data_IF_430924219278
#
_entry.id   IF_430924219278
#
_cell.length_a   1.000
_cell.length_b   1.000
_cell.length_c   1.000
_cell.angle_alpha   90.00
_cell.angle_beta   90.00
_cell.angle_gamma   90.00
#
_symmetry.space_group_name_H-M   'P 1'
#
loop_
_entity.id
_entity.type
_entity.pdbx_description
1 polymer ?
#
# COMPACT_ATOMS: atom_id res chain seq x y z
N UNK A 1 -3.62 43.69 -28.47
CA UNK A 1 -2.66 42.71 -27.84
C UNK A 1 -2.48 42.95 -26.13
N UNK A 2 -2.28 44.00 -25.52
CA UNK A 2 -2.38 43.86 -24.27
C UNK A 2 -3.82 43.58 -23.46
N UNK A 3 -4.99 43.88 -23.80
CA UNK A 3 -6.05 43.64 -23.48
C UNK A 3 -6.75 42.03 -23.76
N UNK A 4 -6.18 41.08 -24.65
CA UNK A 4 -5.87 39.62 -24.32
C UNK A 4 -4.98 39.25 -23.38
N UNK A 5 -4.11 39.90 -23.49
CA UNK A 5 -3.14 39.38 -22.64
C UNK A 5 -3.73 39.07 -20.78
N UNK A 6 -4.48 40.56 -21.00
CA UNK A 6 -5.31 40.89 -19.24
C UNK A 6 -6.53 39.53 -19.42
N UNK A 7 -7.17 39.11 -20.13
CA UNK A 7 -7.83 38.08 -20.53
C UNK A 7 -7.73 36.69 -20.10
N UNK A 8 -6.73 36.50 -20.90
CA UNK A 8 -5.97 35.54 -20.71
C UNK A 8 -5.32 34.78 -19.14
N UNK A 9 -4.83 36.13 -18.91
CA UNK A 9 -4.27 36.17 -16.58
C UNK A 9 -5.33 35.75 -16.08
N UNK A 10 -6.64 37.12 -16.61
CA UNK A 10 -7.87 36.49 -15.12
C UNK A 10 -8.28 34.93 -15.54
N UNK A 11 -8.56 34.57 -16.74
CA UNK A 11 -8.75 33.16 -17.02
C UNK A 11 -7.80 32.00 -16.55
N UNK A 12 -6.67 32.51 -16.74
CA UNK A 12 -5.90 31.58 -15.86
C UNK A 12 -5.75 31.39 -14.25
N UNK A 13 -6.26 32.56 -14.10
CA UNK A 13 -6.20 32.86 -12.41
C UNK A 13 -7.67 32.08 -11.80
N UNK A 14 -8.52 32.07 -12.54
CA UNK A 14 -9.99 31.66 -12.74
C UNK A 14 -9.95 30.34 -12.55
N UNK A 15 -9.01 29.92 -13.35
CA UNK A 15 -8.44 28.19 -13.53
C UNK A 15 -7.75 28.03 -12.52
N UNK A 16 -6.77 28.79 -12.01
CA UNK A 16 -6.15 28.07 -11.04
C UNK A 16 -6.85 27.33 -9.26
N UNK A 17 -7.87 27.33 -9.46
CA UNK A 17 -8.32 26.83 -7.96
C UNK A 17 -9.66 25.83 -8.04
N UNK A 18 -9.08 24.50 -7.76
CA UNK A 18 -9.25 23.94 -6.70
C UNK A 18 -8.85 22.73 -6.53
N UNK A 19 -7.35 22.98 -5.75
CA UNK A 19 -6.72 21.69 -4.92
C UNK A 19 -7.19 21.48 -3.30
N UNK A 20 -8.36 21.37 -3.72
CA UNK A 20 -9.03 21.02 -2.41
C UNK A 20 -9.18 19.95 -2.03
N UNK A 21 -9.20 19.25 -0.58
CA UNK A 21 -9.31 17.97 -0.53
C UNK A 21 -10.29 17.07 -0.81
N UNK A 22 -10.35 16.36 -1.62
CA UNK A 22 -11.49 14.91 -2.03
C UNK A 22 -11.33 13.82 -1.58
N UNK A 23 -12.27 13.04 -0.98
CA UNK A 23 -12.11 12.03 -0.42
C UNK A 23 -11.85 10.76 -1.65
N UNK A 24 -11.02 9.67 -1.33
CA UNK A 24 -10.43 8.72 -2.37
C UNK A 24 -10.02 7.57 -1.49
N UNK A 25 -10.04 6.61 -2.44
CA UNK A 25 -9.35 5.30 -2.20
C UNK A 25 -7.95 5.18 -3.20
N UNK A 26 -6.74 4.25 -2.32
CA UNK A 26 -5.56 4.41 -2.61
C UNK A 26 -5.49 2.96 -2.94
N UNK A 27 -5.11 2.06 -3.71
CA UNK A 27 -4.76 0.54 -4.15
C UNK A 27 -3.09 0.50 -4.43
N UNK A 28 -2.87 -0.51 -3.80
CA UNK A 28 -1.39 0.08 -3.78
C UNK A 28 -0.56 -2.05 -3.18
N UNK A 29 0.47 -1.97 -3.51
CA UNK A 29 0.81 -3.64 -3.33
C UNK A 29 2.23 -3.98 -3.65
N UNK A 30 2.82 -4.64 -3.86
CA UNK A 30 3.81 -5.58 -4.22
C UNK A 30 4.04 -7.03 -4.06
N UNK A 31 4.99 -7.64 -4.68
CA UNK A 31 5.19 -9.44 -4.68
C UNK A 31 6.57 -9.68 -4.65
N UNK A 32 6.68 -10.82 -4.13
CA UNK A 32 8.13 -11.10 -4.53
C UNK A 32 7.85 -13.19 -4.80
N UNK A 33 8.09 -12.98 -5.92
CA UNK A 33 8.17 -14.14 -6.30
C UNK A 33 9.31 -14.91 -6.48
N UNK A 34 9.74 -16.19 -5.70
CA UNK A 34 10.89 -16.79 -6.07
C UNK A 34 10.71 -18.34 -6.73
N UNK A 35 12.00 -18.61 -8.01
CA UNK A 35 12.31 -19.36 -8.23
C UNK A 35 13.24 -20.68 -7.90
N UNK A 36 13.20 -21.45 -7.15
CA UNK A 36 14.03 -21.97 -7.03
C UNK A 36 14.01 -23.70 -7.50
N UNK A 37 15.22 -24.21 -7.64
CA UNK A 37 15.89 -25.18 -8.53
C UNK A 37 16.95 -26.25 -8.06
N UNK A 38 16.51 -27.02 -6.98
CA UNK A 38 17.60 -28.01 -5.89
C UNK A 38 17.89 -29.42 -6.90
N UNK A 39 19.07 -29.78 -7.05
CA UNK A 39 19.23 -31.20 -7.90
C UNK A 39 20.64 -32.07 -7.24
N UNK A 40 20.33 -33.16 -6.54
CA UNK A 40 21.44 -33.74 -6.10
C UNK A 40 21.43 -34.61 -6.77
N UNK A 41 23.31 -34.59 -6.96
CA UNK A 41 23.78 -36.19 -7.76
C UNK A 41 23.06 -35.86 -9.21
N UNK A 42 22.64 -37.19 -9.47
CA UNK A 42 22.00 -37.71 -10.87
C UNK A 42 20.36 -37.69 -10.57
N UNK A 43 19.67 -36.98 -9.29
CA UNK A 43 18.66 -36.96 -9.25
C UNK A 43 17.69 -36.03 -10.01
N UNK A 44 16.51 -36.31 -10.29
CA UNK A 44 15.42 -35.28 -10.45
C UNK A 44 15.47 -33.99 -10.43
N UNK A 45 15.50 -32.84 -11.04
CA UNK A 45 15.83 -31.54 -10.23
C UNK A 45 13.94 -31.55 -10.10
N UNK A 46 14.05 -30.83 -8.36
CA UNK A 46 13.07 -30.25 -7.88
C UNK A 46 12.77 -28.77 -8.26
N UNK A 47 11.88 -28.58 -8.72
CA UNK A 47 11.40 -26.96 -9.41
C UNK A 47 10.26 -26.37 -8.05
N UNK A 48 10.37 -25.35 -7.45
CA UNK A 48 9.60 -24.94 -6.92
C UNK A 48 9.51 -23.49 -7.49
N UNK A 49 8.08 -22.91 -7.41
CA UNK A 49 7.58 -21.39 -7.62
C UNK A 49 6.67 -21.27 -6.41
N UNK A 50 7.26 -20.01 -6.03
CA UNK A 50 6.62 -19.17 -4.36
C UNK A 50 6.88 -17.67 -4.73
N UNK A 51 5.49 -17.60 -4.39
CA UNK A 51 5.23 -16.07 -4.30
C UNK A 51 5.80 -16.31 -2.53
N UNK A 52 6.57 -15.97 -2.01
CA UNK A 52 7.36 -15.60 -0.94
C UNK A 52 6.34 -14.96 -0.08
N UNK A 53 6.06 -14.02 -0.57
CA UNK A 53 4.60 -12.47 0.04
C UNK A 53 3.72 -12.19 -1.29
N UNK A 54 2.89 -11.89 -1.24
CA UNK A 54 1.84 -11.20 -2.29
C UNK A 54 1.19 -10.48 -1.44
N UNK A 55 1.46 -8.81 -1.58
CA UNK A 55 0.68 -7.70 -0.54
C UNK A 55 -0.15 -7.07 -1.02
N UNK A 56 -1.17 -6.62 -0.78
CA UNK A 56 -2.51 -5.75 -1.04
C UNK A 56 -2.34 -4.57 -0.06
N UNK A 57 -2.28 -3.46 -0.27
CA UNK A 57 -2.24 -1.99 0.75
C UNK A 57 -3.81 -1.66 0.14
N UNK A 58 -4.72 -1.38 1.16
CA UNK A 58 -5.74 -0.68 1.00
C UNK A 58 -5.87 0.77 1.54
N UNK A 59 -6.31 1.80 1.22
CA UNK A 59 -6.22 2.79 1.85
C UNK A 59 -7.54 3.91 1.73
N UNK A 60 -7.99 4.61 2.63
CA UNK A 60 -9.04 5.84 2.22
C UNK A 60 -8.75 6.82 2.74
N UNK A 61 -8.78 7.67 2.22
CA UNK A 61 -8.78 9.29 2.98
C UNK A 61 -10.23 10.07 2.92
N UNK A 62 -11.03 10.10 4.21
CA UNK A 62 -12.27 10.37 3.98
C UNK A 62 -12.10 12.31 4.40
N UNK A 63 -10.97 12.95 4.92
CA UNK A 63 -10.81 13.96 5.13
C UNK A 63 -8.85 14.27 5.17
N UNK A 64 -8.59 15.53 5.18
CA UNK A 64 -7.13 15.73 5.09
C UNK A 64 -6.24 14.90 6.50
N UNK A 65 -7.30 15.15 7.19
CA UNK A 65 -6.79 14.26 8.67
C UNK A 65 -7.16 13.01 9.17
N UNK A 66 -8.33 12.28 8.70
CA UNK A 66 -8.77 11.30 8.36
C UNK A 66 -8.87 10.27 7.67
N UNK A 67 -7.90 8.86 7.56
CA UNK A 67 -7.97 7.83 6.77
C UNK A 67 -7.87 6.75 7.70
N UNK A 68 -8.24 5.20 6.77
CA UNK A 68 -7.98 4.27 6.85
C UNK A 68 -6.95 3.70 6.32
N UNK A 69 -6.13 2.91 6.72
CA UNK A 69 -4.69 2.25 6.43
C UNK A 69 -5.25 0.51 6.32
N UNK A 70 -4.92 -0.26 5.54
CA UNK A 70 -4.58 -1.60 5.47
C UNK A 70 -4.19 -2.35 4.94
N UNK A 71 -3.28 -3.26 5.28
CA UNK A 71 -3.07 -4.83 4.38
C UNK A 71 -2.94 -5.99 4.73
N UNK A 72 -3.22 -6.80 3.45
CA UNK A 72 -3.61 -8.35 3.36
C UNK A 72 -2.26 -8.56 2.92
N UNK A 73 -1.90 -10.04 3.14
CA UNK A 73 -0.74 -10.60 2.76
C UNK A 73 -1.04 -12.13 2.70
N UNK A 74 -0.27 -12.12 1.74
CA UNK A 74 -0.35 -14.00 1.14
C UNK A 74 0.84 -14.54 1.22
N UNK A 75 1.19 -15.35 2.22
CA UNK A 75 2.58 -15.89 1.89
C UNK A 75 2.76 -17.40 1.49
N UNK A 76 3.72 -17.92 0.36
CA UNK A 76 3.36 -19.03 -0.18
C UNK A 76 2.84 -19.50 -0.58
N UNK A 77 2.46 -19.03 -1.71
CA UNK A 77 1.05 -19.20 -2.65
C UNK A 77 0.29 -19.61 -2.52
N UNK A 78 -0.37 -20.72 -1.44
CA UNK A 78 -1.10 -21.19 -1.24
C UNK A 78 -1.37 -21.14 0.28
N UNK A 79 -2.62 -21.21 0.83
CA UNK A 79 -3.30 -21.49 2.35
C UNK A 79 -3.94 -23.24 2.65
N UNK A 80 -3.53 -23.68 2.80
CA UNK A 80 -3.60 -25.21 3.06
C UNK A 80 -2.98 -26.22 3.93
N UNK A 81 -3.77 -26.94 5.17
CA UNK A 81 -3.14 -27.56 6.18
C UNK A 81 -1.81 -27.08 6.67
N UNK A 82 -1.73 -25.93 6.73
CA UNK A 82 -1.08 -25.07 7.58
C UNK A 82 0.62 -24.81 6.87
N UNK A 83 0.25 -25.32 5.14
CA UNK A 83 0.89 -24.64 4.37
C UNK A 83 0.86 -23.15 3.75
N UNK A 84 1.32 -21.81 3.80
CA UNK A 84 1.08 -20.70 3.64
C UNK A 84 0.32 -19.92 4.25
N UNK A 85 0.13 -18.83 4.11
CA UNK A 85 -0.59 -18.19 5.30
C UNK A 85 -1.67 -17.04 4.76
N UNK A 86 -2.51 -16.30 4.88
CA UNK A 86 -3.59 -15.28 4.37
C UNK A 86 -3.66 -14.25 5.65
N UNK A 87 -2.70 -13.21 5.94
CA UNK A 87 -2.70 -12.15 7.04
C UNK A 87 -3.67 -11.41 6.73
N UNK A 88 -4.00 -10.38 7.67
CA UNK A 88 -4.40 -9.06 7.89
C UNK A 88 -3.24 -8.53 8.76
N UNK A 89 -2.04 -7.62 8.46
CA UNK A 89 -1.38 -7.49 8.86
C UNK A 89 -1.35 -6.43 9.86
N UNK A 90 -2.14 -5.03 9.25
CA UNK A 90 -3.03 -4.31 9.86
C UNK A 90 -3.60 -3.51 9.41
N UNK A 91 -4.52 -3.01 10.14
CA UNK A 91 -5.90 -2.25 9.77
C UNK A 91 -6.38 -1.39 10.64
N UNK A 92 -6.34 -0.09 10.37
CA UNK A 92 -6.42 0.74 11.88
C UNK A 92 -6.63 1.94 11.30
N UNK A 93 -7.56 2.82 11.84
CA UNK A 93 -8.27 4.40 11.38
C UNK A 93 -6.55 5.43 12.25
N UNK A 94 -6.37 5.91 11.01
CA UNK A 94 -5.68 6.89 11.53
C UNK A 94 -6.35 8.59 11.57
N UNK A 95 -5.82 9.11 12.29
CA UNK A 95 -6.16 10.69 12.50
C UNK A 95 -4.59 11.04 12.62
N UNK A 96 -4.66 12.74 11.64
CA UNK A 96 -3.34 13.15 12.08
C UNK A 96 -3.91 14.72 12.02
N UNK A 97 -3.42 15.69 12.70
CA UNK A 97 -3.04 16.83 12.72
C UNK A 97 -1.64 17.61 12.71
N UNK A 98 -1.68 19.32 12.48
CA UNK A 98 -0.60 19.83 12.94
C UNK A 98 -0.17 19.46 14.28
N UNK A 99 -0.91 19.34 15.49
CA UNK A 99 -0.65 19.19 16.68
C UNK A 99 -0.45 18.08 17.30
N UNK A 100 -1.11 17.08 16.92
CA UNK A 100 -0.87 15.71 17.20
C UNK A 100 -1.92 14.47 16.48
N UNK A 101 -1.65 13.34 16.67
CA UNK A 101 -2.10 12.21 16.09
C UNK A 101 -2.44 11.00 16.98
N UNK A 102 -3.54 10.12 16.23
CA UNK A 102 -3.38 8.42 17.07
C UNK A 102 -4.00 7.69 15.81
N UNK A 103 -3.58 6.29 16.22
CA UNK A 103 -4.04 5.35 15.19
C UNK A 103 -5.02 4.35 16.23
N UNK A 104 -6.33 3.40 15.81
CA UNK A 104 -6.73 2.62 16.17
C UNK A 104 -7.15 1.62 15.50
N UNK A 105 -7.13 0.23 15.49
CA UNK A 105 -6.82 -0.70 15.09
C UNK A 105 -6.31 -1.76 15.03
N UNK A 106 -5.66 -2.78 14.80
CA UNK A 106 -4.52 -3.67 14.35
C UNK A 106 -3.42 -2.91 13.79
N UNK A 107 -1.95 -2.46 14.32
CA UNK A 107 -0.85 -1.55 14.05
C UNK A 107 0.38 -2.29 14.19
N UNK A 108 0.99 -2.44 13.21
CA UNK A 108 2.28 -3.20 13.20
C UNK A 108 3.09 -2.18 13.77
N UNK A 109 4.05 -2.71 15.12
CA UNK A 109 4.96 -2.35 15.77
C UNK A 109 6.35 -1.50 15.28
N UNK A 110 6.23 -0.17 15.28
CA UNK A 110 7.41 0.30 15.02
C UNK A 110 8.68 0.15 15.07
N UNK A 111 8.74 -1.14 14.74
CA UNK A 111 10.22 -2.41 14.69
C UNK A 111 10.83 -2.55 13.90
N UNK A 112 10.92 -1.68 12.20
CA UNK A 112 11.13 -2.50 10.86
C UNK A 112 12.40 -2.96 10.69
N UNK A 113 13.14 -2.73 11.79
CA UNK A 113 14.67 -2.95 11.43
C UNK A 113 14.74 -4.69 12.15
N UNK A 114 13.63 -5.21 12.90
CA UNK A 114 13.82 -6.47 13.50
C UNK A 114 12.48 -7.56 13.00
N UNK A 115 11.61 -6.48 12.40
CA UNK A 115 10.52 -6.87 11.82
C UNK A 115 10.93 -7.30 10.44
N UNK A 116 11.10 -8.97 10.31
CA UNK A 116 11.36 -9.95 8.67
C UNK A 116 10.30 -10.81 8.70
N UNK A 117 8.70 -9.97 9.78
CA UNK A 117 7.85 -10.65 8.91
C UNK A 117 7.32 -9.89 7.73
#
# INVERSE_FOLDING_TARGET
>A
MIRILFVMIIATLAMAQDDFFQPGYTIGGYGELHYNRAQNGNDDATIKLDFHRFIIYYGYNWTEEWSFKSEVELEHNFVSGGNGELELEQAFVNYHSNLFGFQAGVILPSVGLINEY
#
